data_IF_315920427351
#
_entry.id   IF_315920427351
#
_cell.length_a   1.000
_cell.length_b   1.000
_cell.length_c   1.000
_cell.angle_alpha   90.00
_cell.angle_beta   90.00
_cell.angle_gamma   90.00
#
_symmetry.space_group_name_H-M   'P 1'
#
loop_
_entity.id
_entity.type
_entity.pdbx_description
1 polymer ?
#
# COMPACT_ATOMS: atom_id res chain seq x y z
N UNK A 1 14.04 -29.02 34.31
CA UNK A 1 14.07 -28.89 32.94
C UNK A 1 13.26 -29.25 32.07
N UNK A 2 12.36 -28.32 31.99
CA UNK A 2 11.13 -28.44 30.77
C UNK A 2 11.46 -28.37 29.36
N UNK A 3 11.32 -29.59 28.50
CA UNK A 3 11.42 -29.45 27.06
C UNK A 3 10.56 -28.67 26.78
N UNK A 4 10.68 -27.63 26.18
CA UNK A 4 9.15 -26.89 25.43
C UNK A 4 9.23 -27.59 23.94
N UNK A 5 8.24 -28.45 24.18
CA UNK A 5 7.08 -28.44 22.80
C UNK A 5 7.94 -29.02 21.91
N UNK A 6 7.90 -30.13 21.43
CA UNK A 6 7.87 -30.97 20.21
C UNK A 6 6.90 -30.41 19.23
N UNK A 7 6.90 -29.18 18.50
CA UNK A 7 5.72 -29.01 17.18
C UNK A 7 5.58 -29.99 16.41
N UNK A 8 4.45 -30.90 16.61
CA UNK A 8 4.03 -31.68 15.43
C UNK A 8 4.98 -31.36 14.35
N UNK A 9 5.82 -32.18 13.52
CA UNK A 9 6.32 -32.70 12.13
C UNK A 9 5.49 -32.54 11.21
N UNK A 10 4.93 -30.72 11.17
CA UNK A 10 4.09 -30.24 9.89
C UNK A 10 4.72 -31.35 8.48
N UNK A 11 3.73 -31.36 7.78
CA UNK A 11 4.50 -31.54 6.38
C UNK A 11 5.24 -30.89 5.80
N UNK A 12 6.20 -31.55 4.91
CA UNK A 12 7.42 -30.91 4.53
C UNK A 12 7.52 -30.84 2.81
N UNK A 13 8.00 -29.91 2.73
CA UNK A 13 7.80 -29.80 1.09
C UNK A 13 9.44 -29.58 0.38
N UNK A 14 9.72 -29.64 -1.22
CA UNK A 14 10.25 -29.57 -1.50
C UNK A 14 10.18 -28.36 -2.29
N UNK A 15 11.32 -27.03 -2.78
CA UNK A 15 11.42 -26.18 -3.21
C UNK A 15 10.21 -25.50 -4.67
N UNK A 16 10.43 -27.19 -5.54
CA UNK A 16 9.78 -27.21 -6.88
C UNK A 16 7.89 -27.48 -6.39
N UNK A 17 8.00 -28.02 -5.00
CA UNK A 17 6.49 -28.62 -4.57
C UNK A 17 5.47 -26.81 -4.43
N UNK A 18 6.70 -26.43 -3.32
CA UNK A 18 6.17 -24.94 -2.92
C UNK A 18 6.04 -23.97 -4.00
N UNK A 19 6.87 -23.73 -5.13
CA UNK A 19 6.78 -23.20 -6.21
C UNK A 19 5.48 -22.95 -6.89
N UNK A 20 5.14 -24.67 -7.17
CA UNK A 20 4.16 -25.12 -7.61
C UNK A 20 2.73 -24.20 -7.19
N UNK A 21 3.19 -24.65 -5.47
CA UNK A 21 1.85 -24.26 -4.92
C UNK A 21 1.48 -22.74 -4.71
N UNK A 22 2.26 -21.99 -4.66
CA UNK A 22 2.07 -20.36 -4.51
C UNK A 22 2.13 -19.76 -6.15
N UNK A 23 2.47 -21.11 -7.25
CA UNK A 23 2.19 -20.17 -8.36
C UNK A 23 3.27 -19.22 -8.86
N UNK A 24 4.87 -19.80 -8.42
CA UNK A 24 5.79 -19.20 -8.98
C UNK A 24 6.84 -19.83 -9.29
N UNK A 25 7.99 -19.23 -9.55
CA UNK A 25 9.28 -20.20 -10.31
C UNK A 25 10.08 -20.56 -9.13
N UNK A 26 10.99 -21.84 -9.26
CA UNK A 26 11.73 -22.12 -7.77
C UNK A 26 12.47 -21.39 -7.51
N UNK A 27 13.04 -20.49 -8.59
CA UNK A 27 14.04 -19.28 -8.20
C UNK A 27 13.65 -18.04 -7.23
N UNK A 28 12.48 -18.00 -7.84
CA UNK A 28 11.73 -17.10 -6.87
C UNK A 28 11.44 -16.97 -5.79
N UNK A 29 11.05 -18.64 -5.22
CA UNK A 29 11.34 -19.33 -4.22
C UNK A 29 12.51 -18.67 -3.36
N UNK A 30 13.75 -19.05 -4.05
CA UNK A 30 15.21 -19.14 -3.07
C UNK A 30 15.59 -17.69 -3.22
N UNK A 31 14.86 -16.26 -4.27
CA UNK A 31 15.15 -15.26 -4.08
C UNK A 31 14.81 -14.52 -2.54
N UNK A 32 13.40 -15.25 -2.37
CA UNK A 32 12.51 -14.39 -1.15
C UNK A 32 13.37 -14.96 0.12
N UNK A 33 13.82 -16.40 0.38
CA UNK A 33 14.69 -16.67 0.92
C UNK A 33 16.13 -15.93 1.13
N UNK A 34 16.67 -15.46 0.20
CA UNK A 34 18.00 -14.75 -0.23
C UNK A 34 17.71 -12.94 0.47
N UNK A 35 16.56 -12.82 0.24
CA UNK A 35 15.90 -11.10 0.57
C UNK A 35 15.29 -11.44 1.79
N UNK A 36 15.52 -12.77 2.54
CA UNK A 36 15.12 -12.75 4.29
C UNK A 36 13.42 -12.24 4.32
N UNK A 37 12.43 -12.35 2.99
CA UNK A 37 11.45 -12.20 3.03
C UNK A 37 10.36 -13.49 3.72
N UNK A 38 10.92 -14.60 3.49
CA UNK A 38 10.31 -16.03 4.32
C UNK A 38 11.39 -16.57 5.51
N UNK A 39 11.14 -16.82 6.23
CA UNK A 39 12.07 -17.68 7.45
C UNK A 39 12.97 -18.84 6.65
N UNK A 40 14.26 -18.81 7.39
CA UNK A 40 15.13 -19.77 6.40
C UNK A 40 15.20 -21.30 6.55
N UNK A 41 14.77 -21.80 5.44
CA UNK A 41 14.19 -23.06 5.54
C UNK A 41 15.76 -23.95 6.26
N UNK A 42 15.07 -25.45 6.57
CA UNK A 42 15.87 -26.39 7.06
C UNK A 42 17.04 -27.05 5.81
N UNK A 43 18.08 -27.17 6.40
CA UNK A 43 18.40 -28.18 4.68
C UNK A 43 18.95 -29.54 5.42
N UNK A 44 18.65 -30.68 4.21
CA UNK A 44 19.16 -31.92 5.01
C UNK A 44 20.33 -31.94 4.70
N UNK A 45 21.22 -32.96 5.17
CA UNK A 45 22.35 -33.94 5.03
C UNK A 45 23.35 -33.12 3.58
N UNK A 46 22.18 -33.51 2.45
CA UNK A 46 22.79 -33.18 1.52
C UNK A 46 22.41 -32.32 0.25
N UNK A 47 22.34 -30.96 1.60
CA UNK A 47 21.74 -29.56 1.42
C UNK A 47 20.67 -29.20 0.52
N UNK A 48 19.57 -30.14 0.07
CA UNK A 48 18.22 -29.80 -0.07
C UNK A 48 17.41 -29.02 0.86
N UNK A 49 16.83 -27.70 0.41
CA UNK A 49 15.95 -27.38 1.96
C UNK A 49 14.32 -28.32 1.74
N UNK A 50 14.08 -27.86 2.90
CA UNK A 50 13.14 -28.12 3.47
C UNK A 50 12.04 -26.89 3.79
N UNK A 51 10.87 -27.18 3.09
CA UNK A 51 9.91 -26.26 3.75
C UNK A 51 8.60 -26.71 4.49
N UNK A 52 8.25 -25.74 5.10
CA UNK A 52 6.61 -26.13 6.12
C UNK A 52 5.50 -25.23 6.01
N UNK A 53 4.68 -25.91 6.19
CA UNK A 53 3.14 -25.06 5.71
C UNK A 53 3.95 -23.44 6.29
N UNK A 54 4.47 -23.34 7.28
CA UNK A 54 4.59 -21.73 7.70
C UNK A 54 5.71 -20.97 6.63
N UNK A 55 5.95 -21.69 5.84
CA UNK A 55 6.78 -20.73 4.86
C UNK A 55 6.17 -20.62 3.70
N UNK A 56 4.93 -21.46 3.30
CA UNK A 56 3.93 -21.29 2.10
C UNK A 56 3.35 -20.20 2.76
N UNK A 57 2.94 -20.30 3.95
CA UNK A 57 2.07 -18.48 4.70
C UNK A 57 3.01 -17.35 4.51
N UNK A 58 4.23 -17.50 4.79
CA UNK A 58 5.30 -16.39 4.44
C UNK A 58 5.23 -16.22 2.73
N UNK A 59 5.36 -17.50 1.88
CA UNK A 59 5.14 -16.78 0.79
C UNK A 59 4.33 -16.43 0.01
N UNK A 60 3.16 -16.32 0.33
CA UNK A 60 1.31 -16.36 0.39
C UNK A 60 1.54 -14.72 0.97
N UNK A 61 1.59 -14.46 2.15
CA UNK A 61 1.90 -12.51 2.67
C UNK A 61 2.58 -11.68 1.78
N UNK A 62 3.83 -12.46 1.44
CA UNK A 62 4.83 -11.81 0.75
C UNK A 62 4.51 -11.21 -0.32
N UNK A 63 3.97 -12.65 -1.36
CA UNK A 63 2.98 -12.38 -2.60
C UNK A 63 2.08 -10.80 -2.60
N UNK A 64 1.46 -11.27 -1.45
CA UNK A 64 -0.25 -10.17 -1.50
C UNK A 64 0.93 -9.45 -1.00
N UNK A 65 1.42 -8.57 -0.30
CA UNK A 65 2.01 -7.61 -0.02
C UNK A 65 2.85 -6.73 -1.04
N UNK A 66 3.20 -7.79 -2.47
CA UNK A 66 3.83 -7.05 -3.40
C UNK A 66 2.97 -7.34 -4.85
N UNK A 67 1.64 -7.60 -4.32
CA UNK A 67 0.67 -7.32 -5.33
C UNK A 67 -0.21 -5.46 -5.51
N UNK A 68 0.30 -5.04 -4.69
CA UNK A 68 0.04 -3.54 -4.92
C UNK A 68 1.60 -2.60 -5.61
N UNK A 69 0.75 -2.34 -6.53
CA UNK A 69 2.21 -1.92 -7.35
C UNK A 69 2.91 -0.43 -7.46
N UNK A 70 2.09 -0.11 -6.99
CA UNK A 70 2.19 1.69 -6.78
C UNK A 70 1.87 2.24 -5.79
N UNK A 71 2.94 1.92 -4.61
CA UNK A 71 2.07 2.86 -3.01
C UNK A 71 3.15 4.03 -3.09
N UNK A 72 2.72 5.23 -3.16
CA UNK A 72 2.93 6.85 -2.84
C UNK A 72 3.21 6.42 -1.32
N UNK A 73 3.74 7.42 -0.76
CA UNK A 73 3.54 7.61 0.36
C UNK A 73 4.45 6.84 1.64
N UNK A 74 5.57 6.16 1.31
CA UNK A 74 5.89 4.52 1.92
C UNK A 74 5.01 3.64 2.16
N UNK A 75 3.94 3.01 2.12
CA UNK A 75 3.32 2.39 2.12
C UNK A 75 4.22 0.64 1.82
N UNK A 76 4.53 0.72 0.47
CA UNK A 76 5.73 -0.24 0.06
C UNK A 76 6.55 -0.64 1.42
N UNK A 77 7.26 0.18 1.83
CA UNK A 77 8.27 -0.18 2.98
C UNK A 77 7.65 -0.56 4.16
N UNK A 78 6.41 0.14 4.35
CA UNK A 78 6.08 -0.55 5.71
C UNK A 78 5.31 -2.38 5.55
N UNK A 79 4.76 -2.20 4.00
CA UNK A 79 4.31 -3.70 3.52
C UNK A 79 5.66 -4.73 4.11
N UNK A 80 6.81 -4.22 3.51
CA UNK A 80 7.96 -5.01 3.14
C UNK A 80 8.28 -5.37 4.55
N UNK A 81 8.17 -4.42 5.55
CA UNK A 81 8.73 -4.46 6.80
C UNK A 81 7.51 -5.62 7.86
N UNK A 82 6.49 -5.60 7.50
CA UNK A 82 5.49 -6.70 8.42
C UNK A 82 5.91 -8.21 7.75
N UNK A 83 6.26 -8.30 6.40
CA UNK A 83 6.74 -10.02 5.58
C UNK A 83 7.86 -9.87 6.61
N UNK A 84 8.81 -8.89 6.63
CA UNK A 84 10.24 -9.22 7.47
C UNK A 84 10.16 -9.68 8.44
N UNK A 85 9.16 -9.11 9.66
CA UNK A 85 8.71 -9.71 10.97
C UNK A 85 8.26 -10.81 10.77
N UNK A 86 7.26 -11.05 10.10
CA UNK A 86 6.61 -12.48 10.21
C UNK A 86 7.87 -13.20 8.99
N UNK A 87 8.81 -13.31 8.71
CA UNK A 87 10.34 -14.33 7.86
C UNK A 87 10.88 -14.33 9.61
N UNK A 88 10.91 -13.48 10.32
CA UNK A 88 11.49 -13.44 11.84
C UNK A 88 11.00 -14.41 12.82
N UNK A 89 9.49 -14.49 12.48
CA UNK A 89 8.52 -15.67 13.63
C UNK A 89 8.29 -13.83 14.69
N UNK A 90 8.85 -12.73 14.51
CA UNK A 90 7.64 -11.89 15.39
C UNK A 90 6.60 -11.50 15.09
N UNK A 91 5.18 -12.48 15.30
CA UNK A 91 4.24 -12.15 14.82
C UNK A 91 3.86 -10.86 15.41
N UNK A 92 4.10 -11.02 16.85
CA UNK A 92 3.27 -9.99 17.63
C UNK A 92 3.74 -8.28 17.06
N UNK A 93 5.01 -8.20 16.76
CA UNK A 93 5.31 -6.72 16.08
C UNK A 93 4.63 -6.93 14.64
N UNK A 94 4.56 -7.45 13.53
CA UNK A 94 3.83 -7.85 12.64
C UNK A 94 2.49 -7.66 13.02
N UNK A 95 2.21 -8.31 13.88
CA UNK A 95 0.69 -7.57 14.09
C UNK A 95 0.06 -6.09 14.44
N UNK A 96 1.23 -5.26 14.94
CA UNK A 96 1.49 -3.94 15.32
C UNK A 96 1.66 -3.93 13.90
N UNK A 97 2.65 -3.40 12.91
CA UNK A 97 2.95 -2.68 11.76
C UNK A 97 1.60 -3.00 11.02
N UNK A 98 1.32 -4.02 10.94
CA UNK A 98 -0.01 -4.54 10.35
C UNK A 98 -1.42 -3.45 10.63
N UNK A 99 -1.57 -3.35 11.62
CA UNK A 99 -2.72 -2.19 12.35
C UNK A 99 -2.48 -0.80 11.85
N UNK A 100 -0.77 -0.25 12.24
CA UNK A 100 -0.78 1.04 11.59
C UNK A 100 -1.12 0.92 10.08
N UNK A 101 -0.33 0.27 9.25
CA UNK A 101 -0.34 -0.01 8.02
C UNK A 101 -1.91 0.08 7.43
N UNK A 102 -2.85 -0.71 8.34
CA UNK A 102 -4.39 -0.45 7.79
C UNK A 102 -4.60 0.99 8.18
N UNK A 103 -4.94 1.62 9.32
CA UNK A 103 -4.96 3.06 9.50
C UNK A 103 -4.41 4.03 8.97
N UNK A 104 -3.30 4.03 8.11
CA UNK A 104 -2.39 4.77 6.89
C UNK A 104 -3.47 4.50 5.77
N UNK A 105 -3.73 3.38 5.07
CA UNK A 105 -4.56 2.98 3.73
C UNK A 105 -6.20 3.87 4.50
N UNK A 106 -6.62 3.30 5.44
CA UNK A 106 -8.12 4.07 6.01
C UNK A 106 -7.63 5.98 5.78
N UNK A 107 -6.89 6.33 6.42
CA UNK A 107 -6.68 8.07 6.12
C UNK A 107 -6.45 7.83 4.59
N UNK A 108 -6.28 6.94 3.55
CA UNK A 108 -5.60 7.69 2.18
C UNK A 108 -7.37 7.65 1.57
N UNK A 109 -8.18 6.70 2.10
CA UNK A 109 -9.50 6.31 1.42
C UNK A 109 -10.54 7.40 1.83
N UNK A 110 -9.92 7.69 3.16
CA UNK A 110 -11.22 8.77 3.99
C UNK A 110 -10.66 10.14 2.97
N UNK A 111 -9.49 10.38 2.75
CA UNK A 111 -8.92 11.82 2.15
C UNK A 111 -9.85 11.54 0.26
N UNK A 112 -9.72 10.66 0.27
CA UNK A 112 -10.05 10.34 -1.54
C UNK A 112 -11.84 10.28 -1.39
N UNK A 113 -12.31 10.32 -0.11
CA UNK A 113 -13.83 10.15 -0.18
C UNK A 113 -13.98 11.72 -0.08
N UNK A 114 -13.39 12.24 0.68
CA UNK A 114 -13.66 13.77 0.58
C UNK A 114 -13.47 14.41 -0.34
N UNK A 115 -12.36 13.94 -1.42
CA UNK A 115 -12.13 14.73 -2.65
C UNK A 115 -13.04 14.60 -3.61
N UNK A 116 -13.30 13.27 -3.78
CA UNK A 116 -14.75 12.97 -4.22
C UNK A 116 -15.93 13.82 -4.09
N UNK A 117 -16.00 13.68 -2.81
CA UNK A 117 -17.53 14.60 -2.31
C UNK A 117 -17.25 16.04 -2.88
N UNK A 118 -16.15 16.73 -3.18
CA UNK A 118 -15.83 18.07 -3.37
C UNK A 118 -16.04 18.29 -4.83
N UNK A 119 -15.51 17.39 -5.11
CA UNK A 119 -15.84 17.61 -6.97
C UNK A 119 -17.48 17.32 -7.31
N UNK A 120 -17.95 16.32 -6.58
CA UNK A 120 -19.65 16.14 -6.70
C UNK A 120 -20.61 17.66 -6.18
N UNK A 121 -19.99 18.16 -5.28
CA UNK A 121 -20.28 19.62 -4.95
C UNK A 121 -20.09 20.19 -6.03
N UNK A 122 -19.14 20.84 -6.63
CA UNK A 122 -18.21 21.32 -7.77
C UNK A 122 -19.24 20.92 -8.79
N UNK A 123 -19.16 19.98 -9.34
CA UNK A 123 -20.19 19.58 -10.96
C UNK A 123 -21.86 20.10 -10.03
N UNK A 124 -22.78 19.72 -9.35
CA UNK A 124 -23.69 20.25 -8.98
C UNK A 124 -23.79 21.73 -8.98
N UNK A 125 -22.89 22.45 -8.37
CA UNK A 125 -23.08 24.25 -8.57
C UNK A 125 -22.79 24.36 -10.15
N UNK A 126 -21.89 23.99 -11.11
CA UNK A 126 -21.62 24.63 -12.68
C UNK A 126 -22.92 23.74 -13.02
N UNK A 127 -23.83 22.85 -12.81
CA UNK A 127 -25.31 22.49 -13.47
C UNK A 127 -26.23 23.55 -13.37
N UNK A 128 -25.92 24.30 -11.81
CA UNK A 128 -27.05 25.28 -11.72
C UNK A 128 -26.96 26.82 -12.42
N UNK A 129 -25.64 26.86 -12.23
CA UNK A 129 -25.41 28.50 -12.65
C UNK A 129 -24.69 28.62 -13.31
N UNK A 130 -25.23 29.07 -14.73
CA UNK A 130 -23.55 29.08 -16.06
C UNK A 130 -23.46 30.33 -16.32
N UNK A 131 -23.22 30.91 -15.06
CA UNK A 131 -21.64 32.11 -14.84
C UNK A 131 -21.48 32.05 -13.79
N UNK A 132 -20.44 31.07 -12.99
CA UNK A 132 -19.50 31.30 -11.95
C UNK A 132 -18.52 32.24 -11.88
N UNK A 133 -18.02 33.34 -12.42
CA UNK A 133 -17.05 34.03 -11.48
C UNK A 133 -16.08 34.63 -10.63
N UNK A 134 -15.94 33.32 -9.93
CA UNK A 134 -15.22 33.37 -8.62
C UNK A 134 -13.97 34.06 -8.68
N UNK A 135 -13.81 34.96 -7.18
CA UNK A 135 -12.62 35.54 -7.36
C UNK A 135 -11.77 34.23 -6.73
N UNK A 136 -9.94 33.94 -6.55
CA UNK A 136 -9.63 32.90 -5.55
C UNK A 136 -9.91 32.89 -4.28
N UNK A 137 -10.04 33.83 -3.64
CA UNK A 137 -10.36 33.71 -2.20
C UNK A 137 -11.38 33.30 -1.90
N UNK A 138 -12.76 32.93 -2.72
CA UNK A 138 -14.37 32.88 -3.04
C UNK A 138 -14.19 31.18 -3.14
N UNK A 139 -13.22 30.66 -4.15
CA UNK A 139 -13.04 29.26 -4.07
C UNK A 139 -12.24 28.82 -3.32
N UNK A 140 -11.27 29.21 -2.90
CA UNK A 140 -10.64 28.72 -1.67
C UNK A 140 -11.60 28.57 -0.07
N UNK A 141 -12.10 29.72 0.34
CA UNK A 141 -13.68 29.43 1.20
C UNK A 141 -14.34 28.54 0.83
N UNK A 142 -15.07 28.30 -0.44
CA UNK A 142 -15.66 27.52 -0.94
C UNK A 142 -15.66 26.35 -0.81
N UNK A 143 -14.27 25.24 -1.04
CA UNK A 143 -14.17 24.79 -1.27
C UNK A 143 -13.19 24.01 0.34
N UNK A 144 -12.76 25.45 1.28
CA UNK A 144 -11.99 25.11 2.67
C UNK A 144 -10.63 24.72 2.10
N UNK A 145 -9.99 25.12 1.47
CA UNK A 145 -8.49 24.40 0.79
C UNK A 145 -7.82 25.88 0.86
N UNK A 146 -6.38 25.83 1.38
CA UNK A 146 -5.78 27.10 1.10
C UNK A 146 -5.49 27.84 -0.36
N UNK A 147 -5.39 29.37 -0.20
CA UNK A 147 -5.48 29.91 -1.82
C UNK A 147 -4.01 29.47 -2.49
N UNK A 148 -2.94 29.03 -1.52
CA UNK A 148 -1.76 28.45 -2.01
C UNK A 148 -2.17 27.04 -2.97
N UNK A 149 -2.96 26.12 -2.25
CA UNK A 149 -3.08 24.74 -2.74
C UNK A 149 -3.83 25.31 -4.09
N UNK A 150 -4.81 26.09 -4.25
CA UNK A 150 -5.58 26.88 -5.12
C UNK A 150 -4.31 26.82 -6.27
N UNK A 151 -3.10 27.67 -6.08
CA UNK A 151 -2.20 27.81 -7.05
C UNK A 151 -1.38 26.83 -7.39
N UNK A 152 -1.67 25.53 -6.48
CA UNK A 152 -0.52 24.66 -6.63
C UNK A 152 -1.45 24.25 -7.62
N UNK A 153 -2.61 23.62 -7.71
CA UNK A 153 -3.38 23.03 -8.43
C UNK A 153 -3.43 23.71 -9.70
N UNK A 154 -3.22 25.10 -10.46
CA UNK A 154 -3.52 25.80 -11.58
C UNK A 154 -1.99 25.66 -12.05
N UNK A 155 -0.73 25.47 -11.12
CA UNK A 155 0.29 25.53 -11.79
C UNK A 155 1.08 23.86 -12.00
N UNK A 156 -0.03 22.79 -11.69
CA UNK A 156 0.19 21.85 -11.90
C UNK A 156 -0.69 21.39 -12.98
N UNK A 157 -1.20 22.22 -13.42
CA UNK A 157 -2.86 21.92 -14.74
C UNK A 157 -3.86 21.18 -14.04
N UNK A 158 -4.07 20.93 -12.79
CA UNK A 158 -4.90 20.53 -12.40
C UNK A 158 -6.28 21.18 -12.37
N UNK A 159 -5.80 22.34 -12.70
CA UNK A 159 -7.80 23.34 -12.58
C UNK A 159 -7.19 24.19 -13.85
N UNK A 160 -7.98 24.32 -15.11
CA UNK A 160 -7.96 25.48 -15.90
C UNK A 160 -8.42 26.43 -15.57
N UNK A 161 -7.88 27.74 -15.62
CA UNK A 161 -7.91 28.85 -15.36
C UNK A 161 -8.42 30.19 -16.24
N UNK A 162 -9.62 30.84 -16.26
CA UNK A 162 -9.71 31.51 -17.76
C UNK A 162 -9.29 33.06 -16.83
N UNK A 163 -8.87 33.88 -17.57
CA UNK A 163 -8.39 35.13 -16.92
C UNK A 163 -9.45 36.20 -18.02
N UNK A 164 -9.81 37.35 -17.04
CA UNK A 164 -10.36 38.49 -17.60
C UNK A 164 -9.28 39.46 -18.47
N UNK A 165 -9.83 40.30 -19.46
CA UNK A 165 -9.20 41.15 -20.15
C UNK A 165 -8.15 42.02 -19.21
N UNK A 166 -8.37 42.28 -17.95
CA UNK A 166 -7.73 42.79 -17.21
C UNK A 166 -6.45 42.05 -16.06
N UNK A 167 -6.86 40.60 -16.90
CA UNK A 167 -5.80 40.20 -16.31
C UNK A 167 -5.89 38.92 -15.07
N UNK A 168 -7.11 39.76 -14.25
CA UNK A 168 -7.50 38.84 -13.11
C UNK A 168 -8.30 37.27 -13.93
N UNK A 169 -8.31 36.57 -12.77
CA UNK A 169 -8.30 35.27 -12.80
C UNK A 169 -9.83 34.79 -12.77
N UNK A 170 -10.33 34.14 -12.93
CA UNK A 170 -11.38 33.56 -13.05
C UNK A 170 -11.75 32.08 -13.09
N UNK A 171 -12.19 31.82 -11.93
CA UNK A 171 -11.92 29.97 -11.64
C UNK A 171 -13.56 29.24 -11.78
#
# INVERSE_FOLDING_TARGET
MIIKGVRSIGKTYKTSEVAKFIGIHPNTVRMYEDLELISKPIRKDNGYRVFTDLHIDQLKLARKAFEVEVLQNGLRKKAIAIVKMSAKQDFDEAIVLTKEYIKSIKKDIDNANEAVDIAGKLINRLNHDKDFNLKRKEVSELLGISMDTLRNWEMNGLVNIKRKQNGYRIY
#
